data_IF_698954655156
#
_entry.id   IF_698954655156
#
_cell.length_a   1.000
_cell.length_b   1.000
_cell.length_c   1.000
_cell.angle_alpha   90.00
_cell.angle_beta   90.00
_cell.angle_gamma   90.00
#
_symmetry.space_group_name_H-M   'P 1'
#
loop_
_entity.id
_entity.type
_entity.pdbx_description
1 polymer ?
#
# COMPACT_ATOMS: atom_id res chain seq x y z
N UNK A 1 -8.35 -4.78 -4.17
CA UNK A 1 -7.91 -6.67 -3.90
C UNK A 1 -8.09 -7.38 -3.05
N UNK A 2 -7.41 -6.85 -2.07
CA UNK A 2 -6.99 -7.38 -0.66
C UNK A 2 -8.39 -7.74 -0.10
N UNK A 3 -9.24 -6.77 0.13
CA UNK A 3 -10.72 -7.07 0.46
C UNK A 3 -11.14 -8.57 -0.25
N UNK A 4 -10.90 -8.71 -1.74
CA UNK A 4 -11.87 -9.73 -2.44
C UNK A 4 -10.59 -10.79 -1.99
N UNK A 5 -9.38 -11.00 -2.11
CA UNK A 5 -8.77 -12.24 -1.42
C UNK A 5 -8.70 -12.66 -0.12
N UNK A 6 -8.91 -11.55 0.35
CA UNK A 6 -9.43 -12.06 2.65
C UNK A 6 -11.19 -12.41 2.37
N UNK A 7 -12.05 -12.06 1.76
CA UNK A 7 -13.12 -12.67 1.48
C UNK A 7 -12.97 -14.35 0.91
N UNK A 8 -12.31 -13.90 0.08
CA UNK A 8 -12.11 -15.41 -0.61
C UNK A 8 -11.89 -16.62 0.53
N UNK A 9 -10.87 -16.33 0.96
CA UNK A 9 -9.86 -16.83 1.64
C UNK A 9 -10.67 -17.15 3.12
N UNK A 10 -11.62 -16.43 3.30
CA UNK A 10 -12.36 -15.96 5.19
C UNK A 10 -11.20 -15.54 6.00
N UNK A 11 -10.37 -14.76 5.49
CA UNK A 11 -8.85 -14.30 6.50
C UNK A 11 -9.27 -12.86 7.10
N UNK A 12 -9.51 -12.66 8.01
CA UNK A 12 -9.17 -11.24 8.81
C UNK A 12 -8.31 -9.92 7.86
N UNK A 13 -9.08 -8.63 7.88
CA UNK A 13 -8.21 -7.87 6.71
C UNK A 13 -7.82 -6.66 7.85
N UNK A 14 -6.74 -6.05 7.36
CA UNK A 14 -6.12 -4.93 8.17
C UNK A 14 -5.73 -3.83 7.22
N UNK A 15 -6.51 -2.90 7.55
CA UNK A 15 -5.96 -1.60 6.41
C UNK A 15 -5.01 -0.69 7.57
N UNK A 16 -3.32 -0.89 6.43
CA UNK A 16 -2.20 -0.12 7.10
C UNK A 16 -2.55 1.46 7.39
N UNK A 17 -3.42 2.19 6.65
CA UNK A 17 -4.36 3.44 6.96
C UNK A 17 -5.05 3.79 8.24
N UNK A 18 -5.19 2.89 8.61
CA UNK A 18 -6.16 2.47 10.01
C UNK A 18 -5.39 2.74 10.94
N UNK A 19 -4.11 1.96 10.76
CA UNK A 19 -2.84 2.37 12.21
C UNK A 19 -2.16 2.94 11.92
N UNK A 20 -1.68 3.78 10.71
CA UNK A 20 -0.84 4.58 10.70
C UNK A 20 -1.09 6.12 9.75
N UNK A 21 -2.48 6.12 9.52
CA UNK A 21 -2.85 7.44 8.64
C UNK A 21 -2.73 8.34 9.91
N UNK A 22 -3.56 8.21 11.06
CA UNK A 22 -3.60 9.16 12.23
C UNK A 22 -2.77 9.10 13.82
N UNK A 23 -2.11 7.73 13.44
CA UNK A 23 -1.52 7.75 14.99
C UNK A 23 0.41 8.20 14.78
N UNK A 24 0.78 8.60 13.41
CA UNK A 24 1.88 8.87 13.80
C UNK A 24 2.66 10.27 14.13
N UNK A 25 3.64 10.39 15.14
CA UNK A 25 3.98 11.69 15.29
C UNK A 25 5.75 11.97 14.61
N UNK A 26 5.48 12.90 14.21
CA UNK A 26 6.76 13.35 13.02
C UNK A 26 7.20 12.13 12.55
N UNK A 27 6.71 12.04 12.40
CA UNK A 27 6.86 10.39 11.40
C UNK A 27 7.66 8.97 11.57
N UNK A 28 7.55 9.23 12.67
CA UNK A 28 7.69 7.86 13.67
C UNK A 28 6.10 6.99 13.64
N UNK A 29 6.82 6.24 13.66
CA UNK A 29 5.82 5.00 14.53
C UNK A 29 5.38 4.91 15.56
N UNK A 30 4.44 5.64 16.31
CA UNK A 30 4.26 5.15 17.83
C UNK A 30 4.45 3.70 18.11
N UNK A 31 4.60 3.93 19.80
CA UNK A 31 4.99 2.57 20.09
C UNK A 31 3.55 1.51 19.69
N UNK A 32 2.20 2.41 20.19
CA UNK A 32 1.00 1.28 20.03
C UNK A 32 0.61 1.22 18.39
N UNK A 33 1.48 2.06 17.26
CA UNK A 33 1.29 1.14 16.09
C UNK A 33 2.25 -0.04 15.70
N UNK A 34 3.48 -0.32 16.38
CA UNK A 34 4.58 -0.51 16.35
C UNK A 34 3.64 -2.23 17.08
N UNK A 35 3.47 -2.07 18.13
CA UNK A 35 2.88 -2.65 18.86
C UNK A 35 1.11 -3.76 17.98
N UNK A 36 1.08 -3.06 17.28
CA UNK A 36 -0.68 -3.30 16.46
C UNK A 36 -0.01 -4.06 15.50
N UNK A 37 1.31 -3.64 14.94
CA UNK A 37 1.71 -4.41 13.30
C UNK A 37 2.15 -5.79 13.99
N UNK A 38 2.94 -5.95 15.26
CA UNK A 38 3.41 -7.46 15.98
C UNK A 38 2.60 -8.08 16.26
N UNK A 39 1.34 -7.63 16.98
CA UNK A 39 -0.02 -8.66 16.99
C UNK A 39 -0.49 -9.23 15.83
N UNK A 40 -0.39 -8.53 14.92
CA UNK A 40 -1.11 -8.34 13.41
C UNK A 40 -0.32 -9.79 12.83
N UNK A 41 1.06 -9.17 13.23
CA UNK A 41 2.31 -10.20 12.32
C UNK A 41 2.16 -11.51 13.25
N UNK A 42 1.62 -11.20 14.63
CA UNK A 42 1.65 -13.06 15.29
C UNK A 42 0.32 -13.95 15.03
N UNK A 43 -0.94 -13.02 14.46
CA UNK A 43 -1.66 -14.14 13.45
C UNK A 43 -0.91 -15.48 12.87
N UNK A 44 -1.84 -16.12 13.04
CA UNK A 44 -1.81 -17.25 12.30
C UNK A 44 -2.26 -17.10 10.67
N UNK A 45 -3.24 -16.44 10.61
CA UNK A 45 -3.54 -15.86 9.38
C UNK A 45 -4.39 -14.53 8.87
N UNK A 46 -4.01 -13.85 8.61
CA UNK A 46 -4.38 -12.35 7.99
C UNK A 46 -3.94 -12.02 6.84
N UNK A 47 -4.53 -10.67 6.22
CA UNK A 47 -4.16 -10.23 5.06
C UNK A 47 -3.95 -8.71 5.37
N UNK A 48 -3.29 -7.98 4.88
CA UNK A 48 -3.31 -6.82 5.59
C UNK A 48 -3.03 -5.87 3.74
N UNK A 49 -3.18 -4.51 3.64
CA UNK A 49 -3.27 -3.42 2.63
C UNK A 49 -2.75 -2.08 3.17
N UNK A 50 -1.59 -1.63 2.58
CA UNK A 50 -1.59 -0.40 2.47
C UNK A 50 -0.33 -0.32 1.81
N UNK A 51 0.47 1.28 2.05
CA UNK A 51 1.70 1.54 1.40
C UNK A 51 3.31 2.12 2.23
N UNK A 52 2.75 1.53 3.43
CA UNK A 52 3.80 1.31 4.48
C UNK A 52 4.70 0.29 4.45
N UNK A 53 5.82 0.29 4.31
CA UNK A 53 6.98 -0.43 4.09
C UNK A 53 8.13 -0.73 5.28
N UNK A 54 8.41 0.76 6.01
CA UNK A 54 9.37 0.50 6.67
C UNK A 54 9.04 0.29 8.21
N UNK A 55 7.94 0.57 9.07
CA UNK A 55 7.17 0.16 10.08
C UNK A 55 6.34 -1.23 10.08
N UNK A 56 6.37 -1.33 8.75
CA UNK A 56 5.43 -2.84 8.54
C UNK A 56 6.48 -4.08 8.39
N UNK A 57 7.65 -4.02 8.36
CA UNK A 57 8.74 -5.09 8.09
C UNK A 57 8.42 -6.15 8.66
N UNK A 58 7.80 -6.72 10.43
CA UNK A 58 7.14 -7.30 10.62
C UNK A 58 6.26 -8.50 10.37
N UNK A 59 5.20 -7.39 9.35
CA UNK A 59 4.53 -8.11 8.74
C UNK A 59 4.76 -8.61 7.30
N UNK A 60 6.12 -8.29 6.45
CA UNK A 60 6.71 -8.82 5.51
C UNK A 60 7.38 -9.90 5.98
N UNK A 61 8.21 -10.07 7.08
CA UNK A 61 8.64 -11.16 7.43
C UNK A 61 7.85 -12.50 7.71
N UNK A 62 6.82 -12.31 8.40
CA UNK A 62 5.51 -13.39 8.73
C UNK A 62 4.73 -13.76 7.61
N UNK A 63 4.80 -12.69 6.20
CA UNK A 63 4.13 -13.06 5.45
C UNK A 63 4.52 -14.77 4.92
N UNK A 64 3.18 -14.84 4.18
CA UNK A 64 3.83 -16.43 3.06
C UNK A 64 3.70 -16.01 1.57
N UNK A 65 2.85 -14.51 1.39
CA UNK A 65 3.09 -14.10 0.05
C UNK A 65 3.29 -12.32 0.28
N UNK A 66 3.60 -11.86 -0.61
CA UNK A 66 3.67 -10.34 -0.35
C UNK A 66 2.98 -9.77 -2.04
N UNK A 67 2.38 -9.17 -1.90
CA UNK A 67 1.81 -8.20 -3.83
C UNK A 67 1.96 -7.21 -3.60
N UNK A 68 3.10 -6.66 -4.42
CA UNK A 68 3.43 -5.78 -4.63
C UNK A 68 2.46 -4.77 -6.30
N UNK A 69 1.78 -4.01 -6.14
CA UNK A 69 1.11 -3.30 -7.53
C UNK A 69 1.90 -2.69 -8.31
N UNK A 70 2.95 -2.91 -8.70
CA UNK A 70 4.16 -1.94 -9.86
C UNK A 70 3.54 -1.87 -11.43
N UNK A 71 2.11 -1.25 -11.08
CA UNK A 71 1.48 -0.71 -12.58
C UNK A 71 2.16 0.49 -12.74
N UNK A 72 2.35 0.36 -14.36
CA UNK A 72 2.49 1.60 -15.04
C UNK A 72 2.14 2.81 -14.28
N UNK A 73 2.49 4.24 -14.44
CA UNK A 73 2.54 5.27 -14.42
C UNK A 73 1.19 6.07 -14.95
N UNK A 74 0.93 6.08 -16.37
CA UNK A 74 -0.40 6.61 -17.25
C UNK A 74 -1.23 5.26 -16.14
N UNK A 75 -1.67 4.44 -16.17
CA UNK A 75 -2.61 3.83 -15.34
C UNK A 75 -2.90 4.07 -13.78
N UNK A 76 -1.69 3.90 -13.17
CA UNK A 76 -1.65 4.34 -11.76
C UNK A 76 -2.68 6.51 -11.41
N UNK A 77 -2.11 7.04 -12.42
CA UNK A 77 -2.15 8.52 -12.82
C UNK A 77 -3.74 8.70 -12.97
N UNK A 78 -4.31 8.12 -14.22
CA UNK A 78 -5.54 7.70 -14.41
C UNK A 78 -6.65 6.98 -13.05
N UNK A 79 -5.94 6.08 -12.49
CA UNK A 79 -6.86 5.62 -11.33
C UNK A 79 -7.15 6.83 -9.98
N UNK A 80 -5.67 7.48 -10.23
CA UNK A 80 -6.19 8.86 -8.89
C UNK A 80 -6.80 9.65 -9.24
N UNK A 81 -6.63 10.26 -10.20
CA UNK A 81 -7.63 11.44 -10.88
C UNK A 81 -9.34 10.50 -11.10
N UNK A 82 -9.71 9.28 -11.45
CA UNK A 82 -10.31 8.83 -11.91
C UNK A 82 -11.02 8.78 -10.44
N UNK A 83 -10.54 8.13 -9.48
CA UNK A 83 -10.89 7.88 -8.10
C UNK A 83 -11.45 9.40 -7.30
N UNK A 84 -10.76 10.48 -7.15
CA UNK A 84 -11.44 11.76 -6.96
C UNK A 84 -12.07 11.85 -7.02
N UNK A 85 -12.51 11.90 -8.48
CA UNK A 85 -13.74 12.68 -9.51
C UNK A 85 -14.40 11.94 -8.90
N UNK A 86 -14.79 10.58 -8.76
CA UNK A 86 -15.81 9.84 -8.58
C UNK A 86 -16.18 9.83 -7.00
N UNK A 87 -15.38 10.02 -6.21
CA UNK A 87 -15.74 10.18 -5.17
C UNK A 87 -16.27 11.59 -4.42
N UNK A 88 -15.55 12.59 -4.63
CA UNK A 88 -16.07 14.30 -5.37
C UNK A 88 -17.64 14.24 -5.92
N UNK A 89 -18.20 13.06 -6.78
CA UNK A 89 -19.49 13.15 -7.45
C UNK A 89 -20.02 12.83 -6.22
N UNK A 90 -20.10 11.70 -5.82
CA UNK A 90 -20.22 10.85 -4.47
C UNK A 90 -20.72 11.35 -3.50
N UNK A 91 -20.22 12.63 -3.29
CA UNK A 91 -19.96 13.08 -1.90
C UNK A 91 -19.39 12.54 -0.87
N UNK A 92 -18.84 11.45 -1.04
CA UNK A 92 -17.68 11.24 -0.36
C UNK A 92 -16.67 10.80 -0.19
N UNK A 93 -15.80 11.67 -0.35
CA UNK A 93 -14.59 12.00 -0.56
C UNK A 93 -13.10 12.50 0.66
N UNK A 94 -12.86 11.50 1.52
CA UNK A 94 -12.11 11.57 2.29
C UNK A 94 -11.26 12.77 2.17
N UNK A 95 -10.46 13.03 0.72
CA UNK A 95 -9.46 14.24 0.78
C UNK A 95 -9.94 14.86 -0.44
N UNK A 96 -11.08 15.76 -0.45
CA UNK A 96 -11.65 16.73 -0.93
C UNK A 96 -10.63 18.05 -1.57
N UNK A 97 -10.98 18.57 -2.47
CA UNK A 97 -10.37 19.35 -3.04
C UNK A 97 -8.97 19.55 -4.03
N UNK A 98 -9.25 20.25 -5.09
CA UNK A 98 -8.37 19.53 -6.28
C UNK A 98 -6.46 20.09 -6.12
N UNK A 99 -6.32 21.05 -5.24
CA UNK A 99 -5.39 21.64 -4.82
C UNK A 99 -4.43 20.01 -4.04
N UNK A 100 -5.30 19.42 -3.49
CA UNK A 100 -4.76 18.22 -2.47
C UNK A 100 -4.92 17.01 -3.31
N UNK A 101 -5.41 16.82 -4.40
CA UNK A 101 -5.58 16.11 -5.65
C UNK A 101 -3.77 16.26 -6.62
N UNK A 102 -3.78 17.58 -6.98
CA UNK A 102 -2.68 17.81 -7.61
C UNK A 102 -1.38 17.42 -6.66
N UNK A 103 -1.11 17.52 -5.33
CA UNK A 103 0.21 17.95 -4.40
C UNK A 103 0.12 16.25 -4.13
N UNK A 104 -1.24 15.32 -4.21
CA UNK A 104 -0.54 13.94 -4.17
C UNK A 104 -0.52 13.35 -5.57
N UNK A 105 -1.37 13.69 -6.81
CA UNK A 105 -0.75 13.22 -7.85
C UNK A 105 0.87 13.64 -8.47
N UNK A 106 0.79 14.97 -8.18
CA UNK A 106 2.85 15.40 -8.37
C UNK A 106 3.67 14.35 -7.33
N UNK A 107 3.29 14.65 -6.28
CA UNK A 107 4.19 13.38 -5.09
C UNK A 107 4.19 12.24 -5.88
N UNK A 108 3.14 11.05 -6.19
CA UNK A 108 2.74 10.24 -6.82
C UNK A 108 3.49 9.86 -8.29
N UNK A 109 3.18 10.83 -8.91
CA UNK A 109 4.60 10.99 -9.96
C UNK A 109 6.07 11.31 -10.09
N UNK A 110 6.33 11.72 -8.96
CA UNK A 110 7.90 12.04 -8.69
C UNK A 110 8.21 10.39 -7.63
N UNK A 111 7.17 9.70 -7.08
CA UNK A 111 8.17 8.24 -6.68
C UNK A 111 8.18 7.52 -7.86
N UNK A 112 7.17 7.41 -9.21
CA UNK A 112 7.28 6.77 -9.98
C UNK A 112 8.55 7.13 -10.95
N UNK A 113 8.73 7.90 -10.93
CA UNK A 113 10.11 8.67 -11.92
C UNK A 113 11.51 8.77 -11.04
N UNK A 114 11.11 8.34 -9.47
CA UNK A 114 12.90 8.11 -8.76
C UNK A 114 13.19 9.40 -8.23
N UNK A 115 12.41 10.51 -8.22
CA UNK A 115 12.67 11.72 -8.18
C UNK A 115 12.22 12.45 -7.24
N UNK A 116 11.91 11.82 -6.09
CA UNK A 116 11.33 12.28 -4.40
C UNK A 116 12.50 12.38 -4.32
N UNK A 117 12.51 13.71 -3.39
CA UNK A 117 13.71 14.31 -2.79
C UNK A 117 13.79 13.07 -0.89
N UNK A 118 15.05 12.93 -0.58
CA UNK A 118 15.51 12.40 0.53
C UNK A 118 14.97 13.23 2.21
N UNK A 119 14.28 11.87 2.80
CA UNK A 119 13.48 12.76 3.79
C UNK A 119 11.94 13.23 3.81
N UNK A 120 11.74 13.69 3.04
CA UNK A 120 10.22 14.15 2.38
C UNK A 120 9.07 13.60 3.34
N UNK A 121 9.00 11.73 2.65
CA UNK A 121 8.16 10.83 3.87
C UNK A 121 9.02 9.99 4.84
N UNK A 122 8.41 11.29 6.05
CA UNK A 122 8.35 10.32 7.50
C UNK A 122 7.80 9.19 7.59
N UNK A 123 6.38 8.97 6.97
CA UNK A 123 5.79 8.17 7.07
C UNK A 123 5.58 6.46 7.31
N UNK A 124 7.20 6.32 6.81
CA UNK A 124 7.77 4.93 6.63
C UNK A 124 7.08 4.27 5.42
N UNK A 125 7.05 5.14 4.17
CA UNK A 125 6.49 5.36 2.82
C UNK A 125 7.54 4.83 2.19
N UNK A 126 8.31 4.08 1.16
CA UNK A 126 9.24 4.28 0.11
C UNK A 126 8.84 5.56 -0.03
N UNK A 127 10.22 6.31 -0.50
CA UNK A 127 10.17 7.65 -1.46
C UNK A 127 9.93 7.40 -2.84
N UNK A 128 11.00 6.18 -3.61
CA UNK A 128 10.51 6.07 -4.68
C UNK A 128 10.56 4.81 -5.33
N UNK A 129 9.98 4.35 -6.53
CA UNK A 129 9.90 2.89 -6.71
C UNK A 129 11.21 2.62 -6.79
N UNK A 130 12.02 2.70 -6.70
CA UNK A 130 13.88 1.90 -6.78
C UNK A 130 13.75 1.33 -5.26
N UNK A 131 13.11 2.60 -4.22
CA UNK A 131 13.28 2.18 -3.28
C UNK A 131 12.24 0.94 -2.58
N UNK A 132 11.10 1.40 -3.07
CA UNK A 132 10.29 0.28 -2.83
C UNK A 132 10.93 -1.00 -3.47
N UNK A 133 11.55 -1.34 -4.84
CA UNK A 133 11.88 -2.50 -4.84
C UNK A 133 13.16 -2.86 -3.98
N UNK A 134 13.82 -2.45 -3.52
CA UNK A 134 15.13 -2.69 -2.81
C UNK A 134 14.86 -3.43 -1.48
N UNK A 135 13.78 -2.58 -0.92
CA UNK A 135 12.63 -2.65 0.39
C UNK A 135 12.02 -4.39 -0.06
N UNK A 136 11.39 -4.57 -1.05
CA UNK A 136 11.16 -5.99 -1.26
C UNK A 136 11.74 -6.77 -1.65
N UNK A 137 13.12 -6.66 -2.20
CA UNK A 137 14.36 -7.76 -2.88
C UNK A 137 14.60 -9.12 -0.96
N UNK A 138 14.42 -8.68 0.38
CA UNK A 138 14.80 -9.69 0.54
C UNK A 138 13.82 -10.60 0.78
N UNK A 139 12.60 -10.17 0.12
CA UNK A 139 11.34 -11.44 0.27
C UNK A 139 10.93 -11.83 -1.08
N UNK A 140 11.82 -11.69 -2.25
CA UNK A 140 11.54 -11.96 -3.28
C UNK A 140 11.06 -13.29 -3.40
N UNK A 141 11.49 -14.26 -2.87
CA UNK A 141 10.94 -16.05 -3.19
C UNK A 141 9.28 -16.00 -2.84
N UNK A 142 8.70 -14.88 -1.73
CA UNK A 142 7.62 -14.66 -1.79
C UNK A 142 6.81 -13.55 -2.40
N UNK A 143 7.41 -12.75 -3.48
CA UNK A 143 6.82 -11.21 -4.00
C UNK A 143 6.19 -12.19 -5.36
N UNK A 144 5.21 -11.26 -5.17
CA UNK A 144 4.71 -11.28 -6.43
C UNK A 144 4.39 -10.22 -7.01
N UNK A 145 4.37 -9.46 -8.24
CA UNK A 145 4.63 -7.99 -8.66
C UNK A 145 3.16 -8.66 -9.68
N UNK A 146 2.54 -7.15 -9.13
CA UNK A 146 1.43 -6.96 -10.64
C UNK A 146 1.31 -5.77 -10.85
N UNK A 147 1.59 -5.88 -12.27
CA UNK A 147 1.70 -5.02 -13.39
C UNK A 147 0.40 -4.29 -14.40
N UNK A 148 -0.34 -5.23 -14.60
CA UNK A 148 -1.63 -5.91 -15.44
C UNK A 148 -2.86 -5.65 -14.23
N UNK A 149 -4.12 -6.10 -15.12
CA UNK A 149 -4.83 -6.49 -14.84
C UNK A 149 -5.07 -7.78 -14.47
N UNK A 150 -5.05 -8.28 -15.81
CA UNK A 150 -4.42 -10.07 -15.72
C UNK A 150 -3.56 -10.48 -14.72
N UNK A 151 -2.65 -9.67 -14.79
CA UNK A 151 -1.89 -9.96 -13.14
C UNK A 151 -2.62 -10.53 -11.81
N UNK A 152 -3.60 -9.41 -11.41
CA UNK A 152 -4.18 -9.06 -10.93
C UNK A 152 -5.08 -10.37 -10.73
N UNK A 153 -6.06 -10.85 -11.70
CA UNK A 153 -7.11 -12.31 -12.33
C UNK A 153 -6.46 -13.35 -12.17
N UNK A 154 -5.37 -13.44 -12.69
CA UNK A 154 -4.04 -14.54 -12.27
C UNK A 154 -3.99 -14.66 -10.66
N UNK A 155 -3.41 -13.99 -10.00
CA UNK A 155 -3.64 -14.06 -8.40
C UNK A 155 -4.77 -13.89 -7.73
N UNK A 156 -5.82 -14.26 -8.38
CA UNK A 156 -7.01 -13.76 -7.36
C UNK A 156 -7.80 -15.33 -7.51
N UNK A 157 -7.38 -15.94 -8.71
CA UNK A 157 -8.00 -17.29 -9.13
C UNK A 157 -6.75 -18.19 -8.22
N UNK A 158 -5.50 -18.02 -8.26
CA UNK A 158 -4.70 -18.72 -7.12
C UNK A 158 -5.11 -19.48 -5.43
N UNK A 159 -5.81 -17.70 -5.28
CA UNK A 159 -6.11 -17.74 -3.68
C UNK A 159 -7.83 -18.48 -3.69
N UNK A 160 -8.18 -18.44 -4.81
CA UNK A 160 -9.87 -19.09 -5.05
C UNK A 160 -10.27 -20.71 -5.05
N UNK A 161 -9.04 -21.54 -5.20
CA UNK A 161 -8.42 -22.98 -4.88
C UNK A 161 -9.02 -23.31 -3.91
#
# INVERSE_FOLDING_TARGET
>A
MAKRIASDLKLPIFDLDQIGLDQQKDGRPTDAMSAEVIRVAALGQWVTEGTYMGWALPLFDRATCVVWLDVAWRTASYRIISRHIKATVARNNRFPGWRRLYEFWRWSSRYYNDRNPPGLNMWGVPMTRAEARSLLEPYREKLIICRSRADIVDLTKRFSR
#
